data_IF_914968713087
#
_entry.id   IF_914968713087
#
_cell.length_a   1.000
_cell.length_b   1.000
_cell.length_c   1.000
_cell.angle_alpha   90.00
_cell.angle_beta   90.00
_cell.angle_gamma   90.00
#
_symmetry.space_group_name_H-M   'P 1'
#
loop_
_entity.id
_entity.type
_entity.pdbx_description
1 polymer ?
#
# COMPACT_ATOMS: atom_id res chain seq x y z
N UNK A 1 -21.98 -19.69 -0.83
CA UNK A 1 -23.35 -19.80 -0.61
C UNK A 1 -24.39 -19.37 -1.52
N UNK A 2 -24.33 -17.69 -1.69
CA UNK A 2 -25.18 -17.07 -2.16
C UNK A 2 -24.55 -15.55 -3.20
N UNK A 3 -24.89 -15.42 -4.11
CA UNK A 3 -24.29 -14.38 -4.83
C UNK A 3 -25.61 -13.03 -4.81
N UNK A 4 -25.02 -11.89 -4.84
CA UNK A 4 -26.43 -10.77 -4.84
C UNK A 4 -25.88 -9.86 -4.94
N UNK A 5 -25.63 -9.11 -6.47
CA UNK A 5 -24.44 -8.30 -7.33
C UNK A 5 -23.46 -8.66 -7.16
N UNK A 6 -22.32 -7.70 -6.89
CA UNK A 6 -21.17 -8.19 -6.08
C UNK A 6 -20.78 -8.34 -4.54
N UNK A 7 -22.05 -8.54 -3.82
CA UNK A 7 -21.77 -9.69 -2.61
C UNK A 7 -22.07 -10.56 -2.70
N UNK A 8 -21.07 -11.69 -2.19
CA UNK A 8 -21.47 -13.13 -2.26
C UNK A 8 -20.73 -13.60 -0.85
N UNK A 9 -22.07 -14.66 -0.66
CA UNK A 9 -21.69 -15.30 0.99
C UNK A 9 -20.93 -16.89 0.64
N UNK A 10 -20.06 -16.77 1.11
CA UNK A 10 -18.85 -17.74 1.33
C UNK A 10 -19.08 -18.66 2.48
N UNK A 11 -18.99 -20.05 2.40
CA UNK A 11 -18.41 -20.92 3.80
C UNK A 11 -17.76 -20.86 4.04
N UNK A 12 -16.99 -20.97 5.29
CA UNK A 12 -15.65 -20.54 5.92
C UNK A 12 -15.00 -21.90 6.66
N UNK A 13 -14.01 -22.41 6.66
CA UNK A 13 -13.39 -23.93 7.07
C UNK A 13 -12.27 -23.59 7.97
N UNK A 14 -12.25 -21.78 8.58
CA UNK A 14 -11.03 -21.39 9.51
C UNK A 14 -11.30 -20.30 9.67
N UNK A 15 -10.68 -19.35 10.35
CA UNK A 15 -10.46 -17.58 10.97
C UNK A 15 -10.81 -17.06 9.91
N UNK A 16 -11.34 -16.27 9.98
CA UNK A 16 -11.42 -15.35 8.80
C UNK A 16 -11.83 -13.74 9.69
N UNK A 17 -11.08 -12.71 9.40
CA UNK A 17 -11.42 -11.52 9.95
C UNK A 17 -11.68 -10.70 8.85
N UNK A 18 -12.57 -9.25 9.79
CA UNK A 18 -13.46 -8.27 9.06
C UNK A 18 -12.08 -7.49 8.14
N UNK A 19 -12.80 -7.39 6.66
CA UNK A 19 -11.92 -6.26 6.22
C UNK A 19 -10.50 -7.39 5.27
N UNK A 20 -10.58 -8.65 5.77
CA UNK A 20 -9.74 -9.75 5.32
C UNK A 20 -9.73 -9.25 3.92
N UNK A 21 -8.91 -9.55 3.18
CA UNK A 21 -8.77 -9.56 1.37
C UNK A 21 -8.91 -11.25 1.21
N UNK A 22 -9.78 -11.61 0.16
CA UNK A 22 -9.78 -12.98 -0.40
C UNK A 22 -9.90 -12.79 -1.64
N UNK A 23 -9.68 -14.14 -2.30
CA UNK A 23 -9.29 -14.05 -4.08
C UNK A 23 -10.65 -15.03 -4.27
N UNK A 24 -11.61 -15.14 -5.01
CA UNK A 24 -12.47 -16.01 -5.37
C UNK A 24 -12.22 -16.38 -7.01
N UNK A 25 -12.18 -17.80 -7.17
CA UNK A 25 -11.19 -18.63 -8.44
C UNK A 25 -12.60 -19.10 -9.00
N UNK A 26 -12.32 -18.26 -10.71
CA UNK A 26 -13.19 -18.51 -11.15
C UNK A 26 -12.30 -19.37 -12.73
N UNK A 27 -12.39 -20.51 -12.90
CA UNK A 27 -11.69 -20.77 -13.75
C UNK A 27 -10.12 -20.55 -13.76
N UNK A 28 -9.06 -19.78 -14.57
CA UNK A 28 -8.08 -19.45 -14.46
C UNK A 28 -7.64 -18.07 -13.72
N UNK A 29 -9.16 -16.99 -13.75
CA UNK A 29 -8.85 -15.96 -13.20
C UNK A 29 -9.26 -15.95 -11.59
N UNK A 30 -8.69 -14.78 -11.12
CA UNK A 30 -8.87 -14.99 -9.52
C UNK A 30 -9.59 -13.43 -9.32
N UNK A 31 -10.21 -13.15 -8.47
CA UNK A 31 -11.31 -11.98 -8.40
C UNK A 31 -10.83 -11.36 -6.98
N UNK A 32 -11.01 -10.41 -6.98
CA UNK A 32 -10.47 -9.76 -5.24
C UNK A 32 -11.69 -9.31 -4.51
N UNK A 33 -11.89 -9.89 -3.43
CA UNK A 33 -12.42 -9.42 -3.00
C UNK A 33 -12.35 -9.06 -1.27
N UNK A 34 -13.36 -8.15 -0.96
CA UNK A 34 -12.94 -8.07 1.15
C UNK A 34 -14.28 -8.82 1.63
N UNK A 35 -13.67 -9.07 2.71
CA UNK A 35 -14.79 -9.56 3.69
C UNK A 35 -15.32 -8.43 4.29
N UNK A 36 -16.68 -8.35 4.11
CA UNK A 36 -17.40 -7.25 4.75
C UNK A 36 -17.83 -7.95 6.23
N UNK A 37 -18.59 -8.85 6.59
CA UNK A 37 -18.67 -9.62 7.77
C UNK A 37 -18.71 -10.52 7.87
N UNK A 38 -18.52 -11.43 9.26
CA UNK A 38 -18.44 -12.72 9.57
C UNK A 38 -19.78 -13.23 10.65
N UNK A 39 -20.25 -14.53 9.69
CA UNK A 39 -21.43 -14.36 10.71
C UNK A 39 -21.15 -16.08 10.82
N UNK A 40 -20.82 -16.42 12.15
CA UNK A 40 -20.16 -17.70 12.21
C UNK A 40 -19.46 -18.56 11.00
N UNK A 41 -20.16 -19.56 10.21
CA UNK A 41 -19.45 -20.14 9.28
C UNK A 41 -19.84 -19.64 8.01
N UNK A 42 -19.94 -18.61 8.21
CA UNK A 42 -20.34 -17.81 7.06
C UNK A 42 -19.53 -16.48 7.00
N UNK A 43 -18.92 -16.17 5.39
CA UNK A 43 -18.37 -14.74 5.75
C UNK A 43 -19.28 -14.23 4.30
N UNK A 44 -19.72 -12.42 4.32
CA UNK A 44 -20.12 -12.14 3.06
C UNK A 44 -18.86 -11.17 2.73
N UNK A 45 -18.53 -11.67 1.50
CA UNK A 45 -17.18 -10.85 1.12
C UNK A 45 -17.79 -10.20 -0.45
N UNK A 46 -17.36 -8.66 -1.00
CA UNK A 46 -17.58 -7.95 -1.47
C UNK A 46 -16.75 -8.26 -2.46
N UNK A 47 -17.26 -8.19 -4.03
CA UNK A 47 -16.15 -8.14 -4.97
C UNK A 47 -15.97 -7.05 -5.64
N UNK A 48 -14.81 -6.90 -5.89
CA UNK A 48 -14.23 -5.61 -6.52
C UNK A 48 -14.55 -5.46 -8.15
N UNK A 49 -14.82 -6.63 -8.56
CA UNK A 49 -14.80 -6.40 -10.12
C UNK A 49 -16.34 -7.38 -10.48
N UNK A 50 -16.48 -7.65 -11.34
CA UNK A 50 -17.89 -8.40 -11.93
C UNK A 50 -17.84 -9.71 -11.17
N UNK A 51 -19.03 -9.51 -10.99
CA UNK A 51 -19.16 -11.59 -10.29
C UNK A 51 -19.79 -11.77 -11.42
N UNK A 52 -20.23 -11.52 -12.91
CA UNK A 52 -20.51 -12.44 -13.74
C UNK A 52 -19.45 -13.99 -14.02
N UNK A 53 -19.83 -14.84 -14.42
CA UNK A 53 -19.51 -16.29 -13.94
C UNK A 53 -19.63 -16.80 -12.70
N UNK A 54 -19.51 -16.42 -11.83
CA UNK A 54 -19.00 -16.74 -10.34
C UNK A 54 -19.95 -17.88 -9.77
N UNK A 55 -20.01 -19.08 -9.61
CA UNK A 55 -21.36 -20.23 -9.49
C UNK A 55 -20.59 -20.59 -7.55
N UNK A 56 -21.82 -21.08 -7.61
CA UNK A 56 -22.10 -22.32 -6.28
C UNK A 56 -21.00 -23.00 -6.47
N UNK A 57 -19.67 -22.84 -5.32
CA UNK A 57 -18.92 -24.11 -4.82
C UNK A 57 -17.36 -23.18 -5.94
N UNK A 58 -17.34 -22.45 -6.58
CA UNK A 58 -16.15 -21.75 -6.68
C UNK A 58 -15.56 -21.54 -5.25
N UNK A 59 -14.02 -21.99 -5.14
CA UNK A 59 -12.97 -21.78 -4.04
C UNK A 59 -13.01 -20.31 -4.16
N UNK A 60 -12.50 -19.85 -2.73
CA UNK A 60 -12.24 -18.41 -2.25
C UNK A 60 -10.97 -18.73 -1.39
N UNK A 61 -10.45 -18.23 -1.44
CA UNK A 61 -8.40 -18.14 -0.68
C UNK A 61 -8.75 -16.76 -0.25
N UNK A 62 -8.52 -16.68 1.25
CA UNK A 62 -8.55 -16.11 2.05
C UNK A 62 -6.63 -15.58 2.46
N UNK A 63 -6.76 -14.19 2.25
CA UNK A 63 -5.05 -13.83 2.50
C UNK A 63 -4.70 -13.87 3.69
N UNK A 64 -5.25 -13.74 4.90
CA UNK A 64 -4.62 -13.30 6.40
C UNK A 64 -4.44 -11.97 6.68
N UNK A 65 -4.58 -11.04 5.44
CA UNK A 65 -4.59 -9.69 5.53
C UNK A 65 -5.78 -8.86 4.97
N UNK A 66 -5.62 -7.24 5.15
CA UNK A 66 -6.43 -6.68 5.04
C UNK A 66 -5.97 -6.32 3.13
N UNK A 67 -6.77 -5.45 2.91
CA UNK A 67 -5.97 -4.26 1.46
C UNK A 67 -4.99 -3.17 2.14
N UNK A 68 -3.57 -3.62 1.32
CA UNK A 68 -2.17 -3.54 1.22
C UNK A 68 -1.84 -2.68 0.16
N UNK A 69 -1.20 -1.69 0.27
CA UNK A 69 -0.47 -0.17 -0.80
C UNK A 69 0.79 -0.57 -0.48
N UNK A 70 1.78 -1.10 -1.65
CA UNK A 70 2.93 -0.75 -1.75
C UNK A 70 3.67 0.71 -1.92
N UNK A 71 4.56 0.86 -0.89
CA UNK A 71 4.79 2.14 -0.77
C UNK A 71 6.03 1.75 -1.23
N UNK A 72 7.17 2.74 -2.05
CA UNK A 72 8.21 3.43 -2.65
C UNK A 72 8.80 3.64 -3.57
N UNK A 73 9.83 4.00 -3.66
CA UNK A 73 10.11 4.46 -5.13
C UNK A 73 9.97 4.36 -6.41
N UNK A 74 9.31 5.62 -7.59
CA UNK A 74 8.35 4.74 -8.64
C UNK A 74 6.98 4.88 -8.32
N UNK A 75 6.43 5.42 -7.09
CA UNK A 75 4.98 5.92 -7.08
C UNK A 75 5.03 7.26 -7.87
N UNK A 76 5.69 8.00 -7.81
CA UNK A 76 5.52 9.73 -8.10
C UNK A 76 5.43 9.44 -10.06
N UNK A 77 4.39 10.26 -10.03
CA UNK A 77 4.26 10.57 -11.59
C UNK A 77 3.62 9.47 -12.11
N UNK A 78 3.29 8.61 -11.40
CA UNK A 78 2.08 7.38 -11.79
C UNK A 78 0.96 7.27 -11.32
N UNK A 79 -0.29 6.88 -12.65
CA UNK A 79 -1.58 6.91 -12.68
C UNK A 79 -2.09 5.35 -11.95
N UNK A 80 -2.81 5.17 -11.14
CA UNK A 80 -3.43 3.90 -10.25
C UNK A 80 -4.79 4.08 -10.18
N UNK A 81 -5.39 2.56 -10.21
CA UNK A 81 -6.79 2.09 -10.14
C UNK A 81 -6.80 2.04 -8.36
N UNK A 82 -8.28 1.89 -8.18
CA UNK A 82 -7.94 1.85 -6.44
C UNK A 82 -7.61 0.53 -5.99
N UNK A 83 -7.23 -0.39 -6.78
CA UNK A 83 -6.70 -1.41 -5.84
C UNK A 83 -4.77 -1.70 -6.54
N UNK A 84 -3.88 -0.05 -6.30
CA UNK A 84 -3.32 0.06 -6.82
C UNK A 84 -2.59 -0.57 -8.20
N UNK A 85 -3.22 -0.47 -9.31
CA UNK A 85 -2.74 -1.53 -10.73
C UNK A 85 -2.57 -0.18 -11.36
N UNK A 86 -0.90 -0.26 -12.07
CA UNK A 86 -0.52 0.69 -12.82
C UNK A 86 -0.95 0.67 -14.05
N UNK A 87 -1.69 1.64 -14.24
CA UNK A 87 -2.40 2.00 -15.86
C UNK A 87 -1.64 1.91 -17.14
N UNK A 88 -0.42 2.32 -16.87
CA UNK A 88 0.28 2.83 -17.87
C UNK A 88 0.82 1.47 -18.47
N UNK A 89 0.68 0.13 -17.58
CA UNK A 89 1.44 -0.81 -17.59
C UNK A 89 -0.02 -1.83 -18.52
N UNK A 90 -1.06 -1.42 -18.50
CA UNK A 90 -2.06 -1.95 -18.67
C UNK A 90 -2.67 -2.20 -20.51
N UNK A 91 -2.81 -3.06 -20.79
CA UNK A 91 -2.71 -3.63 -21.96
C UNK A 91 -4.11 -2.48 -22.56
N UNK A 92 -5.43 -3.12 -22.18
CA UNK A 92 -6.70 -2.33 -22.60
C UNK A 92 -6.89 -0.83 -22.54
N UNK A 93 -7.89 -0.37 -22.93
CA UNK A 93 -8.80 0.74 -22.78
C UNK A 93 -9.32 0.41 -21.15
N UNK A 94 -10.45 -0.45 -21.16
CA UNK A 94 -10.96 -0.35 -20.06
C UNK A 94 -10.28 -2.11 -19.28
N UNK A 95 -10.19 -1.67 -17.97
CA UNK A 95 -9.87 -2.54 -16.87
C UNK A 95 -10.49 -3.97 -17.10
N UNK A 96 -9.65 -5.03 -17.78
CA UNK A 96 -9.92 -6.36 -17.70
C UNK A 96 -10.32 -7.11 -16.08
N UNK A 97 -11.15 -8.10 -16.46
CA UNK A 97 -11.52 -8.96 -14.92
C UNK A 97 -10.28 -9.59 -14.78
N UNK A 98 -9.94 -9.85 -13.78
CA UNK A 98 -8.82 -10.57 -12.87
C UNK A 98 -7.70 -9.59 -13.61
N UNK A 99 -7.63 -8.99 -14.05
CA UNK A 99 -6.33 -8.55 -14.70
C UNK A 99 -5.32 -7.68 -13.44
N UNK A 100 -4.47 -8.26 -12.78
CA UNK A 100 -3.12 -6.86 -11.81
C UNK A 100 -2.20 -6.98 -12.37
N UNK A 101 -2.15 -5.49 -12.24
CA UNK A 101 -0.30 -5.43 -12.56
C UNK A 101 0.44 -5.33 -11.24
N UNK A 102 1.48 -5.11 -11.22
CA UNK A 102 2.11 -4.96 -10.40
C UNK A 102 2.48 -3.67 -10.28
N UNK A 103 2.06 -2.66 -8.88
CA UNK A 103 2.34 -1.72 -8.78
C UNK A 103 3.68 -0.35 -8.77
N UNK A 104 4.79 -1.33 -8.40
CA UNK A 104 6.20 -0.69 -8.86
C UNK A 104 6.80 -1.53 -9.89
N UNK A 105 8.21 -1.10 -10.28
CA UNK A 105 8.92 -1.19 -10.86
C UNK A 105 10.16 -2.16 -10.11
N UNK A 106 9.94 -3.55 -9.76
CA UNK A 106 10.90 -4.36 -9.30
C UNK A 106 12.35 -4.56 -9.77
N UNK A 107 12.51 -4.31 -11.55
CA UNK A 107 13.79 -4.71 -12.41
C UNK A 107 14.00 -3.35 -12.19
N UNK A 108 13.82 -1.93 -12.38
CA UNK A 108 14.49 -0.43 -12.17
C UNK A 108 14.96 -0.53 -10.87
N UNK A 109 16.48 -0.29 -10.83
CA UNK A 109 17.17 0.42 -10.01
C UNK A 109 17.52 1.63 -9.65
N UNK A 110 17.83 2.03 -8.44
CA UNK A 110 17.82 3.33 -7.74
C UNK A 110 18.99 3.84 -7.22
N UNK A 111 19.80 4.83 -7.35
CA UNK A 111 20.52 5.07 -6.38
C UNK A 111 20.40 5.38 -5.18
N UNK A 112 20.78 4.36 -4.37
CA UNK A 112 20.57 4.77 -3.07
C UNK A 112 21.97 5.43 -2.14
N UNK A 113 21.35 6.87 -1.27
CA UNK A 113 22.68 7.38 -0.48
C UNK A 113 22.35 6.69 1.12
N UNK A 114 23.01 6.39 1.83
CA UNK A 114 22.65 5.75 3.24
C UNK A 114 22.61 7.71 3.88
N UNK A 115 21.79 7.89 4.78
CA UNK A 115 22.01 8.63 6.07
C UNK A 115 22.12 8.19 7.23
N UNK A 116 21.31 6.86 7.55
CA UNK A 116 21.65 6.18 8.80
C UNK A 116 23.02 5.50 8.72
N UNK A 117 23.92 5.43 10.04
CA UNK A 117 24.99 4.22 10.40
C UNK A 117 24.71 3.29 11.47
N UNK A 118 25.57 2.13 11.16
CA UNK A 118 25.51 1.13 11.97
C UNK A 118 25.68 1.94 13.60
N UNK A 119 25.00 1.07 14.74
CA UNK A 119 24.75 1.61 15.72
C UNK A 119 24.21 2.82 15.71
N UNK A 120 23.65 3.36 14.76
CA UNK A 120 22.16 4.30 15.37
C UNK A 120 21.05 3.64 15.94
N UNK A 121 20.66 4.11 16.83
CA UNK A 121 19.02 3.90 17.09
C UNK A 121 18.14 4.56 16.75
N UNK A 122 16.97 3.64 16.01
CA UNK A 122 15.97 3.91 14.64
C UNK A 122 14.95 3.39 15.60
N UNK A 123 13.57 3.98 15.09
CA UNK A 123 12.19 3.98 15.40
C UNK A 123 11.56 3.88 13.88
N UNK A 124 10.52 3.44 14.02
CA UNK A 124 9.27 3.71 12.50
C UNK A 124 8.97 4.76 11.91
N UNK A 125 9.92 4.98 10.55
CA UNK A 125 9.65 6.63 9.63
C UNK A 125 11.13 7.21 9.91
N UNK A 126 11.96 6.88 10.52
CA UNK A 126 13.36 7.37 10.87
C UNK A 126 14.12 7.04 9.89
N UNK A 127 14.72 7.72 8.77
CA UNK A 127 15.08 7.54 7.40
C UNK A 127 16.51 6.82 7.69
N UNK A 128 16.53 6.05 6.55
CA UNK A 128 17.43 5.55 6.51
C UNK A 128 18.50 5.69 5.55
N UNK A 129 17.88 6.56 4.74
CA UNK A 129 19.09 6.96 3.33
C UNK A 129 17.67 7.16 2.73
N UNK A 130 18.22 7.67 1.44
CA UNK A 130 17.47 8.48 0.49
C UNK A 130 17.75 7.76 -1.25
N UNK A 131 16.82 8.11 -2.14
CA UNK A 131 17.04 8.16 -3.45
C UNK A 131 16.35 9.00 -4.54
N UNK A 132 16.97 9.12 -5.63
CA UNK A 132 16.45 10.79 -6.08
C UNK A 132 15.08 10.01 -7.17
N UNK A 133 13.76 10.43 -6.77
CA UNK A 133 12.96 10.54 -7.38
C UNK A 133 12.30 11.35 -8.52
N UNK A 134 13.40 11.68 -9.80
CA UNK A 134 12.76 12.64 -10.56
C UNK A 134 13.91 14.03 -9.84
N UNK A 135 12.79 15.22 -9.42
CA UNK A 135 13.14 16.36 -8.23
C UNK A 135 13.35 16.36 -6.98
N UNK A 136 12.33 15.17 -6.45
CA UNK A 136 11.84 14.79 -5.08
C UNK A 136 13.68 13.84 -4.29
N UNK A 137 14.04 14.30 -2.81
CA UNK A 137 14.39 13.02 -2.50
C UNK A 137 13.63 12.26 -2.05
N UNK A 138 13.48 11.31 -2.47
CA UNK A 138 12.41 9.69 -1.46
C UNK A 138 13.30 9.09 -0.88
N UNK A 139 12.45 9.61 0.81
CA UNK A 139 13.22 8.98 1.93
C UNK A 139 12.88 7.65 2.09
N UNK A 140 13.75 6.47 1.80
CA UNK A 140 13.70 5.40 2.69
C UNK A 140 14.02 5.41 4.48
N UNK A 141 12.74 4.82 4.52
CA UNK A 141 12.68 4.57 5.89
C UNK A 141 12.34 3.60 6.36
N UNK A 142 12.42 3.39 7.89
CA UNK A 142 12.28 2.27 8.86
C UNK A 142 10.40 1.66 8.60
N UNK A 143 10.57 1.06 8.43
CA UNK A 143 8.93 0.25 8.42
C UNK A 143 7.81 0.76 9.19
N UNK A 144 6.73 1.61 8.94
CA UNK A 144 5.45 1.64 10.00
C UNK A 144 5.47 0.89 10.93
N UNK A 145 5.71 -0.42 10.40
CA UNK A 145 5.04 -1.53 10.80
C UNK A 145 6.03 -1.94 12.04
N UNK A 146 7.31 -2.00 12.17
CA UNK A 146 8.56 -1.84 13.41
C UNK A 146 7.14 -0.93 14.85
N UNK A 147 7.62 -1.55 15.67
CA UNK A 147 6.97 -1.05 16.53
C UNK A 147 8.19 -0.87 17.94
N UNK A 148 8.55 -0.33 18.93
CA UNK A 148 9.75 0.26 19.39
C UNK A 148 11.06 0.44 18.62
N UNK A 149 11.83 0.89 19.30
CA UNK A 149 13.70 1.23 18.84
C UNK A 149 14.15 -0.32 18.24
N UNK A 150 14.83 0.06 17.01
CA UNK A 150 15.97 -1.32 16.68
C UNK A 150 17.67 -0.21 16.45
N UNK A 151 18.11 -1.26 16.80
CA UNK A 151 19.92 -0.62 16.43
C UNK A 151 19.64 -1.11 15.00
N UNK A 152 20.62 0.15 14.25
CA UNK A 152 21.07 0.03 12.60
C UNK A 152 22.35 -1.35 12.77
N UNK A 153 22.59 -2.49 12.79
CA UNK A 153 23.59 -3.64 12.43
C UNK A 153 23.97 -3.06 11.48
N UNK A 154 23.37 -2.82 9.95
CA UNK A 154 23.96 -2.31 8.76
C UNK A 154 23.55 -1.87 7.99
N UNK A 155 23.57 -0.79 7.14
CA UNK A 155 23.40 0.36 6.10
C UNK A 155 24.02 -0.27 4.79
N UNK A 156 23.70 -0.20 3.30
CA UNK A 156 24.16 -0.59 2.25
C UNK A 156 25.22 0.73 2.04
N UNK A 157 26.01 0.20 1.23
CA UNK A 157 26.98 1.81 0.52
C UNK A 157 26.34 2.56 -0.35
N UNK A 158 26.22 3.58 -0.48
CA UNK A 158 26.08 4.25 -1.39
C UNK A 158 26.28 3.74 -3.20
N UNK A 159 25.08 3.45 -3.51
CA UNK A 159 24.86 2.56 -5.11
C UNK A 159 23.96 2.38 -5.81
N UNK A 160 23.98 1.64 -6.91
CA UNK A 160 22.59 0.85 -7.52
C UNK A 160 21.83 -0.11 -6.81
N UNK A 161 20.45 0.03 -6.69
CA UNK A 161 20.00 -1.19 -5.65
C UNK A 161 18.46 -1.27 -6.69
N UNK A 162 17.95 -2.62 -6.27
CA UNK A 162 16.43 -2.59 -7.01
C UNK A 162 15.57 -2.44 -5.41
N UNK A 163 14.62 -2.06 -5.66
CA UNK A 163 13.74 -1.32 -4.73
C UNK A 163 13.21 -2.85 -3.22
N UNK A 164 13.33 -4.46 -3.87
CA UNK A 164 13.53 -5.04 -2.95
C UNK A 164 14.81 -5.71 -2.61
N UNK A 165 16.01 -5.13 -2.85
CA UNK A 165 17.22 -5.03 -2.62
C UNK A 165 17.42 -5.12 -0.90
N UNK A 166 17.75 -5.87 -0.08
CA UNK A 166 18.12 -4.85 1.60
C UNK A 166 19.30 -4.00 1.73
N UNK A 167 18.78 -2.72 2.09
CA UNK A 167 19.34 -1.81 2.28
C UNK A 167 19.87 -1.80 3.72
N UNK A 168 18.98 -1.92 4.44
CA UNK A 168 19.50 -1.79 5.99
C UNK A 168 19.52 -3.31 6.60
N UNK A 169 19.93 -3.60 7.76
CA UNK A 169 19.43 -4.73 8.72
C UNK A 169 19.43 -3.77 10.51
N UNK A 170 18.26 -4.06 10.67
CA UNK A 170 17.99 -3.83 11.86
C UNK A 170 18.27 -4.70 12.89
N UNK A 171 18.29 -5.09 14.53
CA UNK A 171 18.37 -5.34 15.56
C UNK A 171 17.07 -4.76 16.17
N UNK A 172 16.19 -6.15 16.79
CA UNK A 172 15.27 -5.15 18.04
C UNK A 172 15.87 -5.52 19.24
N UNK A 173 15.14 -5.14 20.30
CA UNK A 173 15.55 -5.58 21.62
C UNK A 173 15.86 -6.82 22.27
N UNK A 174 15.63 -7.76 21.42
CA UNK A 174 15.16 -9.32 21.55
C UNK A 174 16.65 -9.87 20.79
N UNK A 175 17.47 -9.14 19.88
CA UNK A 175 18.33 -9.68 19.11
C UNK A 175 18.07 -10.13 17.96
N UNK A 176 16.86 -10.33 17.94
CA UNK A 176 16.01 -10.41 16.25
C UNK A 176 16.39 -9.87 14.90
N UNK A 177 17.27 -10.34 13.70
CA UNK A 177 17.42 -9.45 12.51
C UNK A 177 16.18 -9.31 11.85
N UNK A 178 16.27 -8.14 11.45
CA UNK A 178 14.95 -7.24 10.62
C UNK A 178 15.45 -6.71 9.03
N UNK A 179 15.75 -7.62 7.96
CA UNK A 179 15.39 -7.09 7.03
C UNK A 179 14.95 -5.99 6.48
N UNK A 180 15.15 -4.70 5.60
CA UNK A 180 14.55 -3.69 5.49
C UNK A 180 15.35 -3.17 3.95
N UNK A 181 14.04 -3.27 2.83
CA UNK A 181 14.49 -2.96 1.76
C UNK A 181 13.71 -1.29 1.52
N UNK A 182 13.75 -0.90 0.44
CA UNK A 182 13.16 0.45 -0.33
C UNK A 182 12.09 0.59 -0.23
N UNK A 183 11.07 -1.00 0.18
CA UNK A 183 9.64 -1.02 -0.27
C UNK A 183 9.04 -0.93 1.02
N UNK A 184 7.90 -0.63 1.80
CA UNK A 184 6.87 -1.55 2.25
C UNK A 184 5.67 -1.41 2.21
N UNK A 185 4.71 -2.48 2.78
CA UNK A 185 3.48 -2.98 2.71
C UNK A 185 2.74 -2.31 4.09
N UNK A 186 1.74 -1.03 3.67
CA UNK A 186 1.00 -1.00 4.48
C UNK A 186 -0.53 -1.13 4.23
N UNK A 187 -1.49 -1.46 5.39
CA UNK A 187 -2.77 -1.65 5.21
C UNK A 187 -3.53 -0.57 4.96
N UNK A 188 -4.31 -0.18 3.62
CA UNK A 188 -5.19 1.05 3.77
C UNK A 188 -6.33 1.70 4.65
N UNK A 189 -7.00 0.69 5.15
CA UNK A 189 -7.68 0.96 6.35
C UNK A 189 -7.13 1.80 7.40
N UNK A 190 -5.50 1.12 7.81
CA UNK A 190 -5.31 1.70 8.96
C UNK A 190 -4.35 2.86 9.15
N UNK A 191 -4.59 3.76 9.51
CA UNK A 191 -4.09 5.26 9.82
C UNK A 191 -2.46 5.09 10.22
N UNK A 192 -1.91 6.20 9.48
CA UNK A 192 -0.16 5.97 9.82
C UNK A 192 -0.60 7.31 11.12
N UNK A 193 0.21 6.23 12.34
CA UNK A 193 0.67 7.25 13.08
C UNK A 193 1.82 7.83 13.97
N UNK A 194 2.97 7.30 12.84
CA UNK A 194 4.15 7.45 13.23
C UNK A 194 4.63 9.10 13.17
N UNK A 195 4.05 9.67 12.80
CA UNK A 195 4.31 11.67 12.50
C UNK A 195 4.16 12.20 13.90
N UNK A 196 4.96 13.17 14.14
CA UNK A 196 4.74 14.05 14.82
C UNK A 196 4.13 15.12 14.92
N UNK A 197 3.89 16.01 14.10
CA UNK A 197 3.25 17.29 13.27
C UNK A 197 2.67 16.67 11.99
N UNK A 198 1.04 17.00 11.88
CA UNK A 198 0.82 17.37 10.43
C UNK A 198 0.05 18.80 10.53
N UNK A 199 1.46 19.42 9.79
CA UNK A 199 0.99 20.60 9.66
C UNK A 199 -0.35 21.19 8.89
N UNK A 200 -1.46 22.20 9.24
CA UNK A 200 -2.41 22.30 8.67
C UNK A 200 -2.03 23.41 7.67
N UNK A 201 -2.84 22.90 5.97
CA UNK A 201 -2.67 24.00 4.91
C UNK A 201 -2.81 25.56 5.70
N UNK A 202 -1.80 26.33 5.31
CA UNK A 202 -2.28 27.90 5.57
C UNK A 202 -2.10 29.15 4.03
N UNK A 203 -1.45 28.84 2.95
CA UNK A 203 -1.74 29.38 2.08
C UNK A 203 -2.68 28.87 1.18
N UNK A 204 -3.84 30.17 0.66
CA UNK A 204 -5.31 30.27 -0.03
C UNK A 204 -4.54 29.93 -1.58
N UNK A 205 -5.41 28.81 -2.05
CA UNK A 205 -5.17 28.86 -4.03
C UNK A 205 -6.20 29.66 -3.98
N UNK A 206 -5.06 31.15 -5.12
CA UNK A 206 -6.03 31.72 -6.06
C UNK A 206 -6.91 31.21 -7.05
N UNK A 207 -8.39 30.25 -6.75
CA UNK A 207 -8.89 30.30 -8.18
C UNK A 207 -8.94 31.19 -9.27
N UNK A 208 -9.35 33.00 -8.85
CA UNK A 208 -9.35 34.24 -9.57
C UNK A 208 -10.96 34.06 -9.77
N UNK A 209 -11.65 33.59 -8.95
CA UNK A 209 -13.03 33.94 -8.79
C UNK A 209 -13.39 34.04 -7.38
N UNK A 210 -14.05 35.57 -7.30
CA UNK A 210 -14.10 36.05 -6.67
C UNK A 210 -15.15 35.59 -5.21
N UNK A 211 -16.14 34.76 -5.70
CA UNK A 211 -17.07 33.85 -4.85
C UNK A 211 -16.51 32.71 -4.18
N UNK A 212 -15.35 31.79 -4.69
CA UNK A 212 -14.80 30.74 -4.46
C UNK A 212 -13.84 31.27 -3.38
N UNK A 213 -12.89 32.32 -3.52
CA UNK A 213 -11.62 32.66 -2.84
C UNK A 213 -12.25 33.44 -1.58
N UNK A 214 -13.54 34.32 -1.34
CA UNK A 214 -13.73 35.09 -0.53
C UNK A 214 -14.72 34.35 0.30
N UNK A 215 -15.53 33.37 -0.23
CA UNK A 215 -16.74 32.69 0.59
C UNK A 215 -16.28 31.08 1.15
N UNK A 216 -15.55 30.72 -0.01
CA UNK A 216 -15.40 29.44 -0.02
C UNK A 216 -13.82 29.13 -0.25
N UNK A 217 -12.93 29.78 0.52
CA UNK A 217 -11.25 29.63 0.05
C UNK A 217 -11.34 28.44 0.39
N UNK A 218 -10.05 28.11 -0.90
CA UNK A 218 -9.47 26.14 -1.10
C UNK A 218 -7.96 26.69 -0.63
N UNK A 219 -7.47 25.84 0.46
CA UNK A 219 -5.86 25.93 0.95
C UNK A 219 -5.47 25.19 -0.22
N UNK A 220 -4.37 25.66 -0.26
CA UNK A 220 -2.98 24.55 -1.61
C UNK A 220 -2.72 23.22 -0.68
N UNK A 221 -3.00 22.02 -1.13
CA UNK A 221 -2.89 20.96 -0.02
C UNK A 221 -4.09 20.28 0.61
N UNK A 222 -5.11 21.34 0.63
CA UNK A 222 -6.67 21.15 1.23
C UNK A 222 -7.45 20.18 0.29
N UNK A 223 -8.70 19.56 0.67
CA UNK A 223 -9.63 19.02 0.02
C UNK A 223 -11.06 20.13 0.28
N UNK A 224 -11.04 20.05 -0.97
CA UNK A 224 -12.42 21.08 -1.37
C UNK A 224 -13.70 19.63 -2.04
N UNK A 225 -14.81 19.79 -1.35
CA UNK A 225 -15.80 19.10 -2.05
C UNK A 225 -16.99 20.13 -2.88
#
# INVERSE_FOLDING_TARGET
TGIIANLITVEVNGPVAQNEICYIKEGNTRLMAEVIKVNGKNASVQVYESTRGVKKGNEVEFMGHMLEVMLGPGLLSSNYDGLQNNLATMTGVFLEKGEYTAPLDTEKKWNFTPTAKAGDIVVAADWLGEVKEGWLPHKIMVPFRFKGEYTVKSVAAAGEYKINDTIAVLTDSQGEEHNVSMVQKWPVKVAIGGYIEKPRPYKIMETGVRVIDTLNPIAEGGTGF
#
